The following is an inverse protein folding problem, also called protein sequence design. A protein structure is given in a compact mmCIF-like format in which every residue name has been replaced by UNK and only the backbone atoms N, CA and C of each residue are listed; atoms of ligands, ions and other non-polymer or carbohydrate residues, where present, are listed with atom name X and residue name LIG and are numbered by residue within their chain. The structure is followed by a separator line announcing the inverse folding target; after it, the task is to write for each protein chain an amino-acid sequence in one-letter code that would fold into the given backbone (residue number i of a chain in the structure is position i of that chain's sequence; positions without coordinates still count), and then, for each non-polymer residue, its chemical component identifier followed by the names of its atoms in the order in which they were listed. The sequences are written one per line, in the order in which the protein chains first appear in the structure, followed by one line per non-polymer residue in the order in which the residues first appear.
data_IF_778178955633
#
_entry.id   IF_778178955633
#
_cell.length_a   1.000
_cell.length_b   1.000
_cell.length_c   1.000
_cell.angle_alpha   90.00
_cell.angle_beta   90.00
_cell.angle_gamma   90.00
#
_symmetry.space_group_name_H-M   'P 1'
#
loop_
_entity.id
_entity.type
_entity.pdbx_description
1 polymer ?
#
# COMPACT_ATOMS: atom_id res chain seq x y z
N UNK A 1 18.59 -20.24 -26.77
CA UNK A 1 18.17 -19.34 -26.08
C UNK A 1 16.46 -19.65 -25.43
N UNK A 2 16.31 -18.57 -24.48
CA UNK A 2 15.20 -18.65 -23.87
C UNK A 2 14.42 -19.87 -22.37
N UNK A 3 15.45 -20.67 -22.47
CA UNK A 3 15.04 -21.56 -20.87
C UNK A 3 15.55 -21.13 -19.93
N UNK A 4 16.33 -20.39 -19.60
CA UNK A 4 16.99 -19.88 -18.31
C UNK A 4 16.52 -18.80 -17.01
N UNK A 5 15.82 -17.79 -17.95
CA UNK A 5 15.56 -16.94 -17.02
C UNK A 5 14.03 -17.00 -15.98
N UNK A 6 12.67 -17.65 -16.75
CA UNK A 6 11.78 -17.68 -16.54
C UNK A 6 11.94 -18.80 -15.21
N UNK A 7 12.53 -19.86 -15.04
CA UNK A 7 12.55 -20.99 -14.35
C UNK A 7 13.59 -20.53 -12.92
N UNK A 8 14.62 -19.72 -13.10
CA UNK A 8 15.30 -18.97 -12.37
C UNK A 8 14.10 -18.33 -11.34
N UNK A 9 13.54 -17.04 -12.11
CA UNK A 9 12.32 -15.87 -11.13
C UNK A 9 11.25 -16.74 -10.61
N UNK A 10 10.78 -18.36 -11.43
CA UNK A 10 9.95 -19.07 -10.64
C UNK A 10 10.65 -20.14 -9.63
N UNK A 11 11.86 -20.09 -9.28
CA UNK A 11 12.36 -20.72 -8.19
C UNK A 11 12.36 -19.49 -7.22
N UNK A 12 12.65 -18.66 -7.55
CA UNK A 12 13.32 -17.83 -6.39
C UNK A 12 11.45 -17.08 -5.90
N UNK A 13 10.46 -17.26 -6.89
CA UNK A 13 9.04 -17.16 -5.85
C UNK A 13 8.85 -18.38 -5.39
N UNK A 14 9.76 -19.39 -5.24
CA UNK A 14 9.24 -20.78 -4.67
C UNK A 14 9.45 -21.23 -3.37
N UNK A 15 10.53 -20.22 -3.28
CA UNK A 15 11.31 -20.40 -1.89
C UNK A 15 11.24 -19.54 -0.89
N UNK A 16 10.64 -18.50 -0.98
CA UNK A 16 10.16 -17.15 0.32
C UNK A 16 9.14 -17.07 0.56
N UNK A 17 8.38 -18.82 0.81
CA UNK A 17 7.27 -18.89 2.31
C UNK A 17 7.64 -18.41 3.68
N UNK A 18 6.76 -17.35 3.76
CA UNK A 18 7.03 -16.20 4.97
C UNK A 18 7.62 -15.13 4.80
N UNK A 19 7.25 -13.77 4.78
CA UNK A 19 7.30 -12.68 4.86
C UNK A 19 8.18 -12.06 3.67
N UNK A 20 7.50 -10.72 3.19
CA UNK A 20 8.20 -9.83 2.12
C UNK A 20 7.69 -10.44 0.90
N UNK A 21 6.14 -10.62 0.29
CA UNK A 21 5.66 -10.20 -0.92
C UNK A 21 5.14 -8.72 -1.64
N UNK A 22 5.52 -7.87 -0.25
CA UNK A 22 4.53 -6.63 -0.70
C UNK A 22 5.70 -5.65 -0.93
N UNK A 23 6.52 -5.80 -1.41
CA UNK A 23 7.32 -4.50 -1.32
C UNK A 23 7.84 -4.15 -2.92
N UNK A 24 7.84 -5.09 -3.76
CA UNK A 24 8.58 -4.77 -4.92
C UNK A 24 7.73 -4.73 -5.98
N UNK A 25 6.42 -5.37 -5.72
CA UNK A 25 5.54 -5.56 -6.62
C UNK A 25 4.49 -3.66 -6.73
N UNK A 26 4.16 -3.07 -4.99
CA UNK A 26 3.62 -2.09 -4.78
C UNK A 26 4.52 -1.02 -5.84
N UNK A 27 5.80 -1.35 -5.72
CA UNK A 27 6.56 -0.30 -6.43
C UNK A 27 6.50 -0.29 -7.51
N UNK A 28 6.27 -1.59 -8.55
CA UNK A 28 5.93 -1.61 -10.14
C UNK A 28 4.58 -1.18 -10.13
N UNK A 29 3.62 -1.29 -9.51
CA UNK A 29 2.41 -0.69 -9.73
C UNK A 29 2.13 1.09 -9.52
N UNK A 30 2.77 1.41 -9.11
CA UNK A 30 3.21 2.92 -8.76
C UNK A 30 3.79 3.45 -10.57
N UNK A 31 3.11 3.90 -11.04
CA UNK A 31 3.15 4.52 -12.27
C UNK A 31 4.45 5.32 -12.53
N UNK A 32 4.75 5.52 -13.67
CA UNK A 32 6.15 6.37 -14.17
C UNK A 32 7.02 7.66 -13.21
N UNK A 33 8.15 7.45 -12.57
CA UNK A 33 8.69 8.80 -12.01
C UNK A 33 8.13 9.80 -12.45
N UNK A 34 7.48 10.86 -11.65
CA UNK A 34 7.22 12.21 -11.85
C UNK A 34 9.09 12.91 -12.24
N UNK A 35 8.75 13.43 -13.57
CA UNK A 35 9.62 14.29 -13.91
C UNK A 35 9.82 15.75 -13.76
N UNK A 36 11.08 16.21 -13.34
CA UNK A 36 11.15 17.83 -12.49
C UNK A 36 10.68 18.84 -14.05
N UNK A 37 10.09 19.42 -13.84
CA UNK A 37 10.21 20.44 -14.72
C UNK A 37 10.54 21.96 -14.37
N UNK A 38 10.79 22.50 -15.28
CA UNK A 38 11.50 24.20 -15.35
C UNK A 38 10.44 24.98 -14.35
N UNK A 39 10.87 25.26 -12.75
CA UNK A 39 10.21 26.29 -12.05
C UNK A 39 11.06 27.42 -11.52
N UNK A 40 10.55 28.47 -11.99
CA UNK A 40 11.16 29.90 -11.56
C UNK A 40 10.92 29.69 -9.86
N UNK A 41 12.64 30.00 -9.34
CA UNK A 41 12.90 30.26 -7.91
C UNK A 41 11.79 31.15 -7.43
N UNK A 42 11.05 30.67 -6.92
CA UNK A 42 10.33 31.70 -5.62
C UNK A 42 11.00 31.82 -4.55
N UNK A 43 11.54 32.83 -4.27
CA UNK A 43 11.72 32.86 -2.36
C UNK A 43 10.81 32.11 -1.81
N UNK A 44 10.98 31.78 -0.70
CA UNK A 44 10.31 31.22 0.29
C UNK A 44 9.39 29.57 0.36
N UNK A 45 10.15 29.29 -1.00
CA UNK A 45 9.63 27.60 -1.08
C UNK A 45 10.53 26.50 -0.21
N UNK A 46 10.13 26.22 0.76
CA UNK A 46 10.97 25.52 1.36
C UNK A 46 12.13 24.21 0.90
N UNK A 47 10.92 23.97 -0.73
CA UNK A 47 11.42 22.78 -1.41
C UNK A 47 11.23 22.98 -2.90
N UNK A 48 11.98 23.38 -3.41
CA UNK A 48 12.21 24.48 -5.33
C UNK A 48 12.14 22.39 -5.66
N UNK A 49 12.46 21.64 -5.27
CA UNK A 49 12.83 20.42 -6.34
C UNK A 49 11.26 19.97 -6.00
N UNK A 50 10.55 19.60 -4.59
CA UNK A 50 9.45 18.64 -4.64
C UNK A 50 8.55 19.37 -5.39
N UNK A 51 8.15 20.94 -5.54
CA UNK A 51 7.51 21.60 -6.14
C UNK A 51 7.65 21.44 -7.62
N UNK A 52 9.18 21.83 -8.31
CA UNK A 52 8.87 21.15 -9.61
C UNK A 52 8.48 20.46 -10.30
N UNK A 53 8.68 18.83 -9.13
CA UNK A 53 7.92 17.56 -9.04
C UNK A 53 6.01 17.61 -9.53
N UNK A 54 5.88 18.41 -8.65
CA UNK A 54 4.10 18.85 -8.69
C UNK A 54 3.70 20.02 -9.39
N UNK A 55 4.34 20.90 -9.75
CA UNK A 55 4.14 22.16 -9.97
C UNK A 55 2.57 22.26 -11.77
N UNK A 56 2.85 20.99 -12.30
CA UNK A 56 1.45 20.91 -13.23
C UNK A 56 0.55 19.46 -12.61
N UNK A 57 0.94 18.75 -11.46
CA UNK A 57 0.19 17.90 -10.97
C UNK A 57 -1.19 18.57 -10.09
N UNK A 58 -2.23 18.11 -10.58
CA UNK A 58 -3.57 19.01 -10.03
C UNK A 58 -4.20 18.25 -9.25
N UNK A 59 -4.83 17.99 -8.11
CA UNK A 59 -5.87 17.27 -7.54
C UNK A 59 -6.86 16.65 -8.60
N UNK A 60 -6.87 15.23 -8.92
CA UNK A 60 -8.05 14.65 -9.74
C UNK A 60 -9.37 14.33 -8.76
N UNK A 61 -9.91 15.92 -8.96
CA UNK A 61 -11.55 15.79 -8.05
C UNK A 61 -12.20 14.84 -8.88
N UNK A 62 -12.38 14.34 -9.67
CA UNK A 62 -12.93 13.50 -10.61
C UNK A 62 -12.85 12.45 -9.82
N UNK A 63 -11.90 11.65 -9.54
CA UNK A 63 -11.34 10.57 -9.13
C UNK A 63 -11.61 10.55 -7.95
N UNK A 64 -11.25 11.20 -6.79
CA UNK A 64 -11.93 11.53 -5.44
C UNK A 64 -13.41 11.37 -5.48
N UNK A 65 -14.01 11.84 -6.63
CA UNK A 65 -15.68 11.94 -6.38
C UNK A 65 -15.85 10.79 -7.46
N UNK A 66 -15.27 9.78 -7.45
CA UNK A 66 -15.68 8.49 -8.13
C UNK A 66 -15.42 7.68 -7.12
N UNK A 67 -14.59 7.60 -6.34
CA UNK A 67 -13.88 6.73 -5.08
C UNK A 67 -14.85 6.98 -4.14
N UNK A 68 -15.40 8.35 -3.51
CA UNK A 68 -16.31 8.37 -2.50
C UNK A 68 -17.64 7.71 -2.70
N UNK A 69 -18.20 7.96 -4.01
CA UNK A 69 -19.55 7.38 -4.37
C UNK A 69 -19.83 6.39 -4.31
N UNK A 70 -18.48 5.71 -5.03
CA UNK A 70 -18.18 3.96 -5.37
C UNK A 70 -18.05 3.24 -4.47
N UNK A 71 -17.95 3.57 -3.37
CA UNK A 71 -16.97 2.84 -1.48
C UNK A 71 -17.40 2.23 -1.70
N UNK A 72 -19.31 1.81 -1.50
CA UNK A 72 -19.93 0.87 -1.59
C UNK A 72 -20.49 -0.15 -1.77
N UNK A 73 -19.79 -0.10 -3.25
CA UNK A 73 -20.26 -0.68 -4.55
C UNK A 73 -19.80 -2.01 -4.26
N UNK A 74 -20.46 -3.04 -4.67
CA UNK A 74 -19.87 -4.27 -4.83
C UNK A 74 -18.96 -4.83 -5.47
N UNK A 75 -18.84 -4.53 -6.89
CA UNK A 75 -18.34 -4.45 -7.82
C UNK A 75 -17.08 -3.20 -7.88
N UNK A 76 -17.15 -2.35 -6.93
CA UNK A 76 -15.86 -1.49 -6.74
C UNK A 76 -14.56 -2.08 -5.51
N UNK A 77 -13.85 -3.11 -6.38
CA UNK A 77 -12.50 -3.46 -5.48
C UNK A 77 -11.64 -2.20 -5.13
N UNK A 78 -10.92 -3.20 -4.24
CA UNK A 78 -9.79 -2.30 -3.48
C UNK A 78 -9.03 -2.00 -4.52
N UNK A 79 -8.36 -2.64 -5.94
CA UNK A 79 -7.73 -1.91 -6.86
C UNK A 79 -8.05 -0.97 -7.61
N UNK A 80 -9.58 -0.84 -7.64
CA UNK A 80 -10.19 0.22 -8.49
C UNK A 80 -9.97 1.04 -7.48
N UNK A 81 -10.35 1.52 -6.43
CA UNK A 81 -10.05 2.23 -4.97
C UNK A 81 -8.61 2.84 -5.26
N UNK A 82 -7.76 2.26 -4.91
CA UNK A 82 -6.16 2.52 -5.30
C UNK A 82 -5.61 2.97 -6.16
N UNK A 83 -6.04 2.44 -7.68
CA UNK A 83 -6.21 3.57 -9.01
C UNK A 83 -6.98 4.94 -8.60
N UNK A 84 -8.22 5.05 -8.20
CA UNK A 84 -8.74 6.51 -8.01
C UNK A 84 -7.73 7.10 -7.28
N UNK A 85 -7.22 6.56 -5.56
CA UNK A 85 -6.47 6.98 -4.59
C UNK A 85 -5.16 8.10 -5.36
N UNK A 86 -4.81 6.72 -6.01
CA UNK A 86 -3.03 7.18 -6.87
C UNK A 86 -3.81 8.63 -8.44
N UNK A 87 -4.73 8.49 -9.26
CA UNK A 87 -4.77 9.47 -9.89
C UNK A 87 -5.57 10.77 -8.83
N UNK A 88 -6.10 10.68 -8.20
CA UNK A 88 -6.44 12.20 -7.21
C UNK A 88 -5.64 12.45 -6.37
N UNK A 89 -4.31 11.44 -6.09
CA UNK A 89 -3.19 12.42 -5.26
C UNK A 89 -2.08 12.14 -6.00
N UNK A 90 -1.44 13.12 -6.92
CA UNK A 90 -0.46 12.70 -7.13
C UNK A 90 0.96 13.14 -6.29
N UNK A 91 0.34 13.29 -5.27
CA UNK A 91 1.81 13.57 -4.05
C UNK A 91 2.00 12.10 -3.70
N UNK A 92 1.87 11.41 -3.70
CA UNK A 92 1.62 9.82 -3.79
C UNK A 92 2.78 9.31 -4.20
N UNK A 93 3.17 9.64 -5.76
CA UNK A 93 4.53 9.66 -6.43
C UNK A 93 5.31 9.88 -5.99
N UNK A 94 5.34 11.18 -4.43
CA UNK A 94 7.06 11.94 -4.42
C UNK A 94 7.71 10.69 -3.09
N UNK A 95 6.70 9.93 -3.07
CA UNK A 95 7.42 9.08 -2.05
C UNK A 95 7.84 7.86 -3.13
N UNK A 96 8.15 7.25 -4.21
CA UNK A 96 8.54 6.82 -4.91
C UNK A 96 9.95 7.50 -5.94
N UNK A 97 10.02 8.97 -5.62
CA UNK A 97 10.55 9.98 -6.84
C UNK A 97 11.82 10.23 -6.00
N UNK A 98 12.58 9.68 -4.87
CA UNK A 98 13.37 9.78 -4.08
C UNK A 98 14.85 9.80 -5.29
N UNK A 99 14.75 10.49 -6.02
CA UNK A 99 16.41 10.78 -6.78
C UNK A 99 17.15 12.04 -5.89
N UNK A 100 18.19 11.39 -5.07
CA UNK A 100 18.76 12.77 -4.04
C UNK A 100 19.42 13.25 -5.48
N UNK A 101 19.06 14.28 -5.02
CA UNK A 101 20.20 15.38 -6.60
C UNK A 101 21.29 16.11 -5.74
N UNK A 102 22.29 16.18 -6.66
CA UNK A 102 23.72 17.01 -6.25
C UNK A 102 24.90 16.58 -5.29
N UNK A 103 24.39 15.20 -4.93
CA UNK A 103 26.38 14.74 -4.30
C UNK A 103 26.88 13.84 -5.13
N UNK A 104 27.93 14.41 -5.80
CA UNK A 104 28.70 13.61 -6.77
C UNK A 104 28.79 11.95 -5.47
N UNK A 105 28.64 11.48 -6.74
CA UNK A 105 29.03 10.00 -6.06
C UNK A 105 30.52 9.77 -5.10
N UNK A 106 29.72 9.99 -3.72
CA UNK A 106 31.09 10.30 -2.93
C UNK A 106 31.22 9.90 -1.32
N UNK A 107 31.49 8.66 -1.35
CA UNK A 107 31.11 7.97 0.13
C UNK A 107 30.34 7.52 0.75
N UNK A 108 30.22 6.29 0.52
CA UNK A 108 28.71 5.25 1.61
C UNK A 108 28.03 4.72 1.13
N UNK A 109 27.84 3.14 1.02
CA UNK A 109 26.43 3.01 0.61
C UNK A 109 25.36 3.30 1.78
N UNK A 110 25.85 3.48 2.38
CA UNK A 110 25.01 3.79 4.21
C UNK A 110 23.48 5.22 4.16
N UNK A 111 24.14 6.03 3.31
CA UNK A 111 22.95 7.28 3.05
C UNK A 111 22.08 7.00 2.00
N UNK A 112 22.34 6.60 1.03
CA UNK A 112 21.08 6.19 -0.10
C UNK A 112 20.29 5.26 0.51
N UNK A 113 20.56 4.34 1.23
CA UNK A 113 19.77 3.43 1.78
C UNK A 113 18.35 4.06 2.51
N UNK A 114 19.24 4.95 4.13
CA UNK A 114 18.83 5.12 4.79
C UNK A 114 17.38 6.20 4.43
N UNK A 115 17.37 7.05 2.93
CA UNK A 115 16.33 7.77 2.59
C UNK A 115 15.30 7.00 1.86
N UNK A 116 15.40 6.40 1.11
CA UNK A 116 15.06 5.35 0.21
C UNK A 116 13.81 4.51 1.63
N UNK A 117 14.55 4.12 2.64
CA UNK A 117 13.76 3.29 3.65
C UNK A 117 12.60 3.91 4.61
N UNK A 118 13.06 5.66 4.83
CA UNK A 118 12.09 6.08 5.69
C UNK A 118 11.15 5.82 4.57
N UNK A 119 11.33 6.60 3.21
CA UNK A 119 10.25 7.02 2.12
C UNK A 119 9.41 5.72 2.30
N UNK A 120 9.91 4.70 2.09
CA UNK A 120 8.97 3.44 1.74
C UNK A 120 8.11 3.03 3.10
N UNK A 121 8.73 3.62 4.23
CA UNK A 121 7.71 3.11 5.55
C UNK A 121 6.53 4.08 5.31
N UNK A 122 7.17 5.68 5.10
CA UNK A 122 5.74 6.17 4.47
C UNK A 122 4.64 6.31 3.91
N UNK A 123 5.10 5.83 3.02
CA UNK A 123 4.66 5.33 1.42
C UNK A 123 3.55 3.91 1.91
N UNK A 124 3.96 3.27 2.67
CA UNK A 124 3.23 1.98 3.26
C UNK A 124 2.06 2.43 4.60
N UNK A 125 2.20 3.39 5.32
CA UNK A 125 1.81 3.82 6.01
C UNK A 125 0.25 4.57 5.80
N UNK A 126 0.95 5.67 4.69
CA UNK A 126 -0.13 6.21 3.87
C UNK A 126 -1.03 5.33 3.04
N UNK A 127 -0.26 4.41 2.26
CA UNK A 127 -1.71 3.62 1.45
C UNK A 127 -1.88 2.79 2.55
N UNK A 128 -1.54 2.45 3.56
CA UNK A 128 -2.23 1.56 4.41
C UNK A 128 -3.31 1.75 5.22
N UNK A 129 -3.18 3.19 5.61
CA UNK A 129 -4.43 4.15 6.37
C UNK A 129 -5.39 4.11 4.93
N UNK A 130 -4.99 4.65 3.45
CA UNK A 130 -6.18 4.65 2.68
C UNK A 130 -6.92 3.08 2.66
N UNK A 131 -6.39 2.33 2.52
CA UNK A 131 -6.95 1.07 2.45
C UNK A 131 -7.53 0.69 3.92
N UNK A 132 -7.22 0.84 4.91
CA UNK A 132 -8.02 0.89 6.05
C UNK A 132 -9.62 1.57 5.86
N UNK A 133 -9.49 2.82 5.79
CA UNK A 133 -10.61 3.89 5.19
C UNK A 133 -11.40 3.05 4.22
N UNK A 134 -10.95 2.45 3.33
CA UNK A 134 -11.79 1.78 2.62
C UNK A 134 -12.59 0.53 2.99
N UNK A 135 -11.50 -0.16 4.06
CA UNK A 135 -12.42 -1.29 4.46
C UNK A 135 -13.41 -1.01 6.01
N UNK A 136 -13.15 0.58 6.42
CA UNK A 136 -13.65 0.65 7.69
C UNK A 136 -15.27 1.04 6.88
N UNK A 137 -15.42 1.35 5.58
CA UNK A 137 -16.75 2.44 5.37
C UNK A 137 -17.41 1.07 4.95
N UNK A 138 -16.86 -0.14 4.53
CA UNK A 138 -17.56 -1.31 3.95
C UNK A 138 -17.50 -2.76 4.94
N UNK A 139 -17.54 -2.06 6.28
CA UNK A 139 -17.69 -3.56 7.29
C UNK A 139 -18.69 -4.44 6.62
N UNK A 140 -20.40 -3.80 6.57
CA UNK A 140 -21.14 -4.80 6.29
C UNK A 140 -21.02 -5.63 4.82
N UNK A 141 -20.22 -5.40 4.01
CA UNK A 141 -20.02 -5.93 2.65
C UNK A 141 -19.21 -7.08 2.75
N UNK A 142 -18.22 -6.71 2.48
CA UNK A 142 -16.42 -7.34 2.68
C UNK A 142 -15.21 -6.53 3.81
N UNK A 143 -15.38 -5.66 4.68
CA UNK A 143 -14.75 -4.42 4.97
C UNK A 143 -13.97 -5.32 6.39
N UNK A 144 -14.96 -6.29 7.27
CA UNK A 144 -14.25 -7.32 7.69
C UNK A 144 -13.14 -8.34 7.66
N UNK A 145 -13.84 -9.34 6.37
CA UNK A 145 -12.72 -9.92 5.71
C UNK A 145 -11.37 -9.32 5.38
N UNK A 146 -11.27 -7.99 4.82
CA UNK A 146 -10.23 -7.24 4.15
C UNK A 146 -9.77 -6.94 5.12
N UNK A 147 -9.97 -6.15 6.20
CA UNK A 147 -9.15 -5.94 7.40
C UNK A 147 -8.17 -6.24 7.93
N UNK A 148 -9.14 -8.03 8.46
CA UNK A 148 -8.67 -8.49 9.45
C UNK A 148 -7.89 -9.99 8.47
N UNK A 149 -7.78 -10.13 7.11
CA UNK A 149 -7.28 -11.06 6.24
C UNK A 149 -6.58 -10.56 5.29
N UNK A 150 -6.80 -9.43 5.17
CA UNK A 150 -5.83 -8.78 3.56
C UNK A 150 -6.50 -9.11 2.51
N UNK A 151 -5.93 -8.91 1.15
CA UNK A 151 -6.55 -9.60 -0.13
C UNK A 151 -5.44 -10.47 -1.07
N UNK A 152 -6.04 -11.44 -1.43
CA UNK A 152 -5.65 -11.62 -2.66
C UNK A 152 -4.82 -11.21 -3.68
N UNK A 153 -4.41 -12.31 -4.59
CA UNK A 153 -3.52 -11.68 -5.72
C UNK A 153 -4.07 -11.04 -6.82
N UNK A 154 -5.64 -11.10 -6.58
CA UNK A 154 -6.67 -10.56 -7.30
C UNK A 154 -7.79 -9.26 -6.89
N UNK A 155 -6.97 -8.64 -5.92
CA UNK A 155 -7.13 -7.36 -5.10
C UNK A 155 -8.32 -7.70 -4.63
N UNK A 156 -8.80 -9.26 -4.08
CA UNK A 156 -10.48 -9.13 -3.47
C UNK A 156 -10.11 -9.72 -2.15
N UNK A 157 -10.92 -9.51 -0.80
CA UNK A 157 -10.86 -9.65 0.47
C UNK A 157 -10.54 -11.17 0.17
N UNK A 158 -9.82 -11.51 1.40
CA UNK A 158 -9.30 -12.96 1.72
C UNK A 158 -10.37 -13.31 2.45
N UNK A 159 -11.56 -14.29 2.19
CA UNK A 159 -12.67 -15.07 2.68
C UNK A 159 -11.58 -15.53 4.32
N UNK A 160 -12.08 -15.59 4.73
CA UNK A 160 -12.14 -16.56 6.21
C UNK A 160 -11.14 -17.94 5.94
N UNK A 161 -10.08 -17.86 6.32
CA UNK A 161 -9.73 -19.23 5.76
C UNK A 161 -10.55 -20.67 7.28
N UNK A 162 -10.96 -21.41 6.18
CA UNK A 162 -11.54 -23.08 7.16
C UNK A 162 -10.78 -23.22 8.10
N UNK A 163 -10.58 -22.91 9.49
CA UNK A 163 -9.63 -23.25 10.59
C UNK A 163 -10.87 -24.01 11.00
N UNK A 164 -10.60 -25.80 11.01
CA UNK A 164 -11.45 -26.51 12.57
C UNK A 164 -10.81 -25.96 13.57
N UNK A 165 -11.72 -25.76 14.23
CA UNK A 165 -12.20 -24.83 16.06
C UNK A 165 -10.81 -25.23 16.26
N UNK A 166 -10.29 -23.34 16.60
CA UNK A 166 -9.21 -23.32 17.16
C UNK A 166 -9.55 -23.98 18.65
N UNK A 167 -8.54 -24.17 18.86
CA UNK A 167 -7.77 -25.36 20.34
C UNK A 167 -8.63 -24.12 21.13
N UNK A 168 -10.17 -24.43 21.86
CA UNK A 168 -11.18 -23.92 22.61
C UNK A 168 -10.26 -23.16 23.91
N UNK A 169 -9.31 -23.60 24.21
CA UNK A 169 -7.98 -23.02 24.89
C UNK A 169 -8.11 -21.56 25.33
N UNK A 170 -9.09 -20.55 26.40
CA UNK A 170 -8.66 -19.10 26.38
C UNK A 170 -7.08 -19.18 26.16
N UNK A 171 -6.36 -18.55 25.65
CA UNK A 171 -4.73 -17.79 25.16
C UNK A 171 -5.16 -16.33 25.22
N UNK A 172 -4.21 -15.73 26.71
CA UNK A 172 -4.22 -14.41 26.51
C UNK A 172 -3.31 -13.88 24.99
N UNK A 173 -3.77 -12.93 24.45
CA UNK A 173 -4.05 -12.05 23.37
C UNK A 173 -2.41 -12.24 22.91
N UNK A 174 -1.47 -12.14 23.83
CA UNK A 174 0.10 -11.96 23.67
C UNK A 174 0.77 -13.39 23.37
N UNK A 175 -0.09 -14.30 23.30
CA UNK A 175 0.42 -16.00 23.02
C UNK A 175 -0.15 -16.24 21.92
N UNK A 176 -1.28 -15.61 21.43
CA UNK A 176 -2.05 -15.82 20.01
C UNK A 176 -1.02 -15.82 18.52
N UNK A 177 -1.41 -16.96 18.20
CA UNK A 177 -0.62 -16.74 16.66
C UNK A 177 -1.10 -15.63 15.81
N UNK A 178 -0.50 -14.84 14.91
CA UNK A 178 -1.17 -14.11 13.93
C UNK A 178 -2.47 -14.08 13.63
N UNK A 179 -3.02 -15.81 13.04
CA UNK A 179 -3.91 -16.42 12.34
C UNK A 179 -5.23 -16.21 13.75
N UNK A 180 -4.93 -16.50 15.09
CA UNK A 180 -5.58 -16.45 16.13
C UNK A 180 -5.84 -15.19 16.63
N UNK A 181 -4.80 -13.98 16.40
CA UNK A 181 -5.26 -12.51 16.92
C UNK A 181 -6.61 -12.20 15.54
N UNK A 182 -6.17 -12.52 14.46
CA UNK A 182 -7.00 -11.95 13.52
C UNK A 182 -8.35 -12.66 13.44
N UNK A 183 -8.22 -13.92 13.52
CA UNK A 183 -9.65 -14.66 13.77
C UNK A 183 -10.46 -13.56 15.27
N UNK A 184 -9.64 -13.63 16.20
CA UNK A 184 -10.21 -12.95 17.84
C UNK A 184 -10.60 -11.15 16.74
N UNK A 185 -9.72 -10.99 16.35
CA UNK A 185 -9.97 -9.78 15.49
C UNK A 185 -11.47 -9.25 15.16
N UNK A 186 -11.32 -10.51 14.16
CA UNK A 186 -12.54 -10.62 13.65
C UNK A 186 -14.04 -10.82 14.28
N UNK A 187 -13.71 -11.63 14.77
CA UNK A 187 -14.83 -12.59 16.03
C UNK A 187 -15.71 -11.48 17.39
N UNK A 188 -14.55 -10.87 17.59
CA UNK A 188 -14.86 -10.21 19.04
C UNK A 188 -14.50 -8.66 18.71
N UNK A 189 -14.62 -8.47 17.25
CA UNK A 189 -14.34 -6.65 17.38
C UNK A 189 -15.60 -5.92 17.80
N UNK A 190 -15.75 -4.86 18.24
CA UNK A 190 -16.99 -4.02 18.49
C UNK A 190 -17.70 -3.66 16.99
N UNK A 191 -17.67 -4.24 16.09
CA UNK A 191 -17.55 -4.28 14.75
C UNK A 191 -19.23 -2.92 14.63
N UNK A 192 -20.08 -3.57 15.17
CA UNK A 192 -21.42 -3.08 15.62
C UNK A 192 -21.08 -1.42 15.93
N UNK A 193 -20.16 -0.85 16.78
CA UNK A 193 -20.14 0.42 16.84
C UNK A 193 -19.35 0.78 16.04
N UNK A 194 -18.87 0.68 15.00
CA UNK A 194 -18.37 1.01 13.75
C UNK A 194 -18.94 1.61 12.73
N UNK A 195 -20.34 1.31 12.68
CA UNK A 195 -20.81 1.31 11.44
C UNK A 195 -22.36 1.81 11.59
#
# INVERSE_FOLDING_TARGET
QSGSRLAQALSYLKRRAVASVEDTELRVLIAEPLRPQAVEEKRGCPNTHLASLLVRQKLDSEALARATKRIRDRDYELRSFFDDCRAAFPELRLYVNVVVPGKKAGRGPKDKVAAAMITDDEFQRTIGALFAFYWLMRLDIDGKDGFCYGVDDKWKAKTRPWHPVLDATPKPFARMSKAEKRLSFYTDGPWDALG
#
